data_IF_955202713013
#
_entry.id   IF_955202713013
#
_cell.length_a   1.000
_cell.length_b   1.000
_cell.length_c   1.000
_cell.angle_alpha   90.00
_cell.angle_beta   90.00
_cell.angle_gamma   90.00
#
_symmetry.space_group_name_H-M   'P 1'
#
loop_
_entity.id
_entity.type
_entity.pdbx_description
1 polymer ?
#
# COMPACT_ATOMS: atom_id res chain seq x y z
N UNK A 1 1.22 9.68 -14.81
CA UNK A 1 -0.01 11.11 -15.14
C UNK A 1 -1.13 10.55 -16.02
N UNK A 2 -2.24 11.16 -15.52
CA UNK A 2 -3.54 10.77 -16.83
C UNK A 2 -3.46 12.18 -17.68
N UNK A 3 -3.18 11.81 -18.61
CA UNK A 3 -2.78 13.10 -19.69
C UNK A 3 -4.12 13.89 -19.98
N UNK A 4 -5.43 13.22 -19.93
CA UNK A 4 -6.32 13.71 -19.64
C UNK A 4 -7.51 14.70 -18.98
N UNK A 5 -6.53 14.10 -17.78
CA UNK A 5 -7.20 14.50 -16.50
C UNK A 5 -7.15 16.21 -16.06
N UNK A 6 -8.37 16.85 -15.57
CA UNK A 6 -7.89 18.23 -14.99
C UNK A 6 -8.73 18.39 -13.55
N UNK A 7 -7.27 18.38 -12.81
CA UNK A 7 -7.29 19.32 -11.24
C UNK A 7 -8.68 19.94 -11.09
N UNK A 8 -9.37 19.50 -11.52
CA UNK A 8 -10.87 20.63 -11.10
C UNK A 8 -10.62 21.78 -9.18
N UNK A 9 -10.52 20.56 -8.14
CA UNK A 9 -10.34 21.30 -7.30
C UNK A 9 -9.49 20.72 -6.02
N UNK A 10 -9.32 21.27 -4.54
CA UNK A 10 -8.56 20.68 -3.67
C UNK A 10 -9.77 21.23 -2.78
N UNK A 11 -10.08 20.24 -1.38
CA UNK A 11 -10.80 20.08 -0.07
C UNK A 11 -9.39 19.83 0.71
N UNK A 12 -9.70 20.08 2.02
CA UNK A 12 -8.74 19.83 3.00
C UNK A 12 -9.81 20.78 4.00
N UNK A 13 -9.79 20.27 5.62
CA UNK A 13 -10.63 20.48 6.73
C UNK A 13 -9.77 21.39 7.06
N UNK A 14 -8.63 21.82 6.71
CA UNK A 14 -7.84 22.60 7.00
C UNK A 14 -7.88 23.97 5.91
N UNK A 15 -8.29 24.96 5.79
CA UNK A 15 -8.76 25.56 5.13
C UNK A 15 -7.46 26.22 4.41
N UNK A 16 -6.51 27.01 5.29
CA UNK A 16 -5.15 26.95 4.84
C UNK A 16 -4.54 25.97 4.20
N UNK A 17 -4.31 24.93 4.34
CA UNK A 17 -3.86 23.77 3.56
C UNK A 17 -3.94 23.61 1.89
N UNK A 18 -5.89 24.00 1.94
CA UNK A 18 -6.21 23.78 0.67
C UNK A 18 -6.36 24.95 -0.27
N UNK A 19 -6.02 26.35 0.95
CA UNK A 19 -5.80 27.58 -0.24
C UNK A 19 -4.48 26.91 -0.54
N UNK A 20 -3.29 27.17 0.30
CA UNK A 20 -1.84 26.71 -0.56
C UNK A 20 -2.24 25.47 -1.52
N UNK A 21 -2.09 24.75 -1.43
CA UNK A 21 -2.34 23.65 -2.45
C UNK A 21 -3.21 24.31 -3.52
N UNK A 22 -4.35 24.89 -3.45
CA UNK A 22 -4.94 25.46 -4.83
C UNK A 22 -4.08 26.31 -5.46
N UNK A 23 -3.30 27.20 -4.56
CA UNK A 23 -2.58 28.68 -5.17
C UNK A 23 -1.28 27.55 -6.05
N UNK A 24 -0.67 26.74 -5.57
CA UNK A 24 0.47 26.04 -6.04
C UNK A 24 -0.16 25.45 -7.22
N UNK A 25 -1.01 24.56 -7.13
CA UNK A 25 -1.58 23.36 -8.47
C UNK A 25 -2.46 24.41 -9.17
N UNK A 26 -2.58 26.24 -8.93
CA UNK A 26 -3.39 26.62 -9.73
C UNK A 26 -4.63 26.10 -10.25
N UNK A 27 -5.44 25.62 -9.19
CA UNK A 27 -6.67 25.07 -9.22
C UNK A 27 -7.74 25.51 -8.48
N UNK A 28 -9.21 25.31 -8.18
CA UNK A 28 -9.76 25.74 -7.06
C UNK A 28 -9.89 25.28 -5.78
N UNK A 29 -9.89 26.31 -4.91
CA UNK A 29 -10.18 25.54 -3.23
C UNK A 29 -11.84 25.13 -3.55
N UNK A 30 -11.91 24.20 -2.89
CA UNK A 30 -13.56 23.93 -2.40
C UNK A 30 -13.53 24.45 -0.66
N UNK A 31 -14.60 24.50 0.02
CA UNK A 31 -14.55 24.66 1.62
C UNK A 31 -15.46 23.93 2.02
N UNK A 32 -16.16 22.99 1.07
CA UNK A 32 -17.08 21.85 1.41
C UNK A 32 -16.00 20.64 0.21
N UNK A 33 -16.53 19.57 1.14
CA UNK A 33 -16.11 18.16 0.16
C UNK A 33 -17.38 18.14 -0.50
N UNK A 34 -18.90 18.07 -0.20
CA UNK A 34 -19.93 17.95 -1.17
C UNK A 34 -19.75 18.68 -2.38
N UNK A 35 -19.29 20.12 -1.82
CA UNK A 35 -19.11 21.00 -3.26
C UNK A 35 -18.18 20.32 -3.89
N UNK A 36 -17.04 20.39 -3.79
CA UNK A 36 -16.15 19.32 -4.82
C UNK A 36 -16.38 18.46 -4.93
N UNK A 37 -16.89 17.33 -4.54
CA UNK A 37 -17.50 15.78 -5.00
C UNK A 37 -18.80 16.20 -5.92
N UNK A 38 -19.52 17.12 -6.05
CA UNK A 38 -20.25 17.63 -7.15
C UNK A 38 -20.03 17.71 -8.49
N UNK A 39 -18.91 18.12 -8.38
CA UNK A 39 -18.20 18.70 -9.68
C UNK A 39 -16.85 18.03 -10.53
N UNK A 40 -16.73 16.55 -10.07
CA UNK A 40 -15.60 15.65 -10.37
C UNK A 40 -16.10 14.32 -10.59
N UNK A 41 -15.43 13.90 -11.77
CA UNK A 41 -15.71 12.58 -12.25
C UNK A 41 -15.41 11.52 -11.59
N UNK A 42 -13.76 11.83 -10.41
CA UNK A 42 -13.23 10.94 -9.95
C UNK A 42 -12.48 11.96 -8.61
N UNK A 43 -12.44 11.34 -7.85
CA UNK A 43 -11.25 12.10 -6.24
C UNK A 43 -10.34 11.00 -5.80
N UNK A 44 -8.84 11.78 -5.87
CA UNK A 44 -8.03 11.22 -4.86
C UNK A 44 -8.38 11.80 -3.66
N UNK A 45 -8.59 10.61 -2.44
CA UNK A 45 -8.59 10.87 -0.84
C UNK A 45 -7.02 10.26 -0.45
N UNK A 46 -6.50 11.03 0.18
CA UNK A 46 -5.62 11.47 1.30
C UNK A 46 -5.90 11.82 2.50
N UNK A 47 -6.88 11.68 3.00
CA UNK A 47 -7.45 11.75 4.21
C UNK A 47 -6.71 11.10 5.39
N UNK A 48 -6.78 11.16 6.35
CA UNK A 48 -6.05 9.78 7.70
C UNK A 48 -7.16 8.64 7.27
N UNK A 49 -6.37 7.36 7.53
CA UNK A 49 -7.31 5.97 7.33
C UNK A 49 -8.24 6.05 7.84
N UNK A 50 -8.76 6.14 9.07
CA UNK A 50 -10.07 6.13 10.06
C UNK A 50 -11.18 7.23 9.28
N UNK A 51 -10.94 8.13 8.38
CA UNK A 51 -12.05 8.94 7.41
C UNK A 51 -12.29 8.61 6.05
N UNK A 52 -11.27 7.42 5.63
CA UNK A 52 -11.61 7.06 4.22
C UNK A 52 -12.90 6.15 4.23
N UNK A 53 -13.27 5.74 4.77
CA UNK A 53 -14.37 5.11 4.53
C UNK A 53 -15.91 6.15 4.47
N UNK A 54 -15.78 6.92 5.46
CA UNK A 54 -16.94 7.86 5.14
C UNK A 54 -16.61 8.93 3.97
N UNK A 55 -15.45 9.13 3.46
CA UNK A 55 -15.49 10.15 2.49
C UNK A 55 -15.35 9.36 0.97
N UNK A 56 -15.12 8.33 1.03
CA UNK A 56 -15.34 7.74 -0.19
C UNK A 56 -16.55 6.83 0.00
N UNK A 57 -17.74 6.45 0.83
CA UNK A 57 -19.28 6.46 0.83
C UNK A 57 -19.68 7.98 0.05
N UNK A 58 -19.25 8.89 0.57
CA UNK A 58 -19.59 10.31 -0.02
C UNK A 58 -19.66 10.15 -1.65
N UNK A 59 -18.63 10.27 -2.00
CA UNK A 59 -17.98 10.09 -3.19
C UNK A 59 -18.99 9.19 -4.37
N UNK A 60 -19.01 7.82 -3.58
CA UNK A 60 -19.21 7.20 -4.35
C UNK A 60 -20.55 7.18 -4.53
N UNK A 61 -21.79 7.51 -3.46
CA UNK A 61 -23.03 8.27 -3.60
C UNK A 61 -23.11 9.46 -4.28
N UNK A 62 -21.77 10.63 -4.83
CA UNK A 62 -22.13 11.13 -5.54
C UNK A 62 -21.64 11.30 -7.19
N UNK A 63 -21.56 9.44 -7.43
CA UNK A 63 -21.28 8.77 -8.93
C UNK A 63 -19.73 9.20 -8.71
N UNK A 64 -18.73 9.05 -8.08
CA UNK A 64 -17.45 9.56 -8.15
C UNK A 64 -16.74 8.54 -8.16
N UNK A 65 -15.86 8.21 -9.38
CA UNK A 65 -14.71 6.79 -9.36
C UNK A 65 -13.69 7.85 -7.79
N UNK A 66 -13.14 6.44 -7.68
CA UNK A 66 -12.02 6.32 -6.52
C UNK A 66 -10.99 6.04 -6.57
N UNK A 67 -9.59 6.82 -6.20
CA UNK A 67 -8.45 6.80 -5.85
C UNK A 67 -8.59 6.95 -4.38
N UNK A 68 -7.76 6.01 -3.41
CA UNK A 68 -7.56 5.56 -1.87
C UNK A 68 -6.63 5.65 -2.05
N UNK A 69 -5.86 6.41 -0.76
CA UNK A 69 -4.64 5.82 -0.16
C UNK A 69 -4.50 4.52 0.69
N UNK A 70 -3.49 4.17 0.93
CA UNK A 70 -3.45 2.82 1.77
C UNK A 70 -4.10 3.30 3.17
N UNK A 71 -4.07 2.33 4.50
CA UNK A 71 -4.87 1.21 3.56
C UNK A 71 -6.43 1.39 3.34
N UNK A 72 -6.87 0.46 2.75
CA UNK A 72 -8.33 1.02 2.10
C UNK A 72 -9.45 1.45 2.93
N UNK A 73 -9.89 0.83 4.30
CA UNK A 73 -10.80 1.02 5.37
C UNK A 73 -9.97 0.59 6.17
N UNK A 74 -10.52 1.16 7.92
CA UNK A 74 -9.82 0.30 9.12
C UNK A 74 -10.67 -1.25 8.76
N UNK A 75 -11.60 -1.40 8.44
CA UNK A 75 -12.56 -2.64 8.90
C UNK A 75 -12.80 -3.57 7.63
N UNK A 76 -12.60 -4.58 7.51
CA UNK A 76 -13.52 -5.53 6.43
C UNK A 76 -14.39 -4.93 5.94
N UNK A 77 -15.32 -4.75 6.93
CA UNK A 77 -16.46 -5.01 6.93
C UNK A 77 -17.31 -3.16 5.77
N UNK A 78 -16.24 -2.40 6.49
CA UNK A 78 -16.23 -1.03 6.11
C UNK A 78 -15.89 -1.27 4.34
N UNK A 79 -14.71 -2.00 3.76
CA UNK A 79 -14.33 -2.23 2.76
C UNK A 79 -15.32 -3.12 1.73
N UNK A 80 -15.82 -3.81 2.43
CA UNK A 80 -17.02 -5.01 1.95
C UNK A 80 -18.53 -3.63 1.67
N UNK A 81 -18.78 -2.96 2.39
CA UNK A 81 -19.84 -2.05 1.70
C UNK A 81 -19.22 -0.69 0.71
N UNK A 82 -18.20 -0.54 0.71
CA UNK A 82 -17.53 0.45 -0.15
C UNK A 82 -17.35 -0.14 -1.85
N UNK A 83 -17.09 -1.86 -1.90
CA UNK A 83 -17.27 -2.76 -3.23
C UNK A 83 -18.51 -2.77 -3.25
N UNK A 84 -19.49 -3.62 -2.53
CA UNK A 84 -21.21 -3.51 -2.95
C UNK A 84 -21.79 -2.21 -3.33
N UNK A 85 -21.09 -1.44 -3.16
CA UNK A 85 -21.61 0.17 -3.26
C UNK A 85 -21.30 0.66 -4.51
N UNK A 86 -19.49 0.53 -4.83
CA UNK A 86 -18.89 0.41 -6.17
C UNK A 86 -19.88 -0.51 -7.04
N UNK A 87 -19.99 -1.74 -7.27
CA UNK A 87 -20.42 -2.57 -8.17
C UNK A 87 -22.34 -1.69 -8.20
N UNK A 88 -23.09 -1.87 -6.95
CA UNK A 88 -23.87 -1.42 -7.55
C UNK A 88 -24.16 -0.24 -8.45
N UNK A 89 -23.41 1.05 -8.17
CA UNK A 89 -23.33 2.17 -9.60
C UNK A 89 -21.98 2.07 -10.18
N UNK A 90 -21.76 0.69 -10.46
CA UNK A 90 -20.86 0.55 -11.49
C UNK A 90 -19.54 1.30 -12.06
N UNK A 91 -19.00 2.26 -10.53
CA UNK A 91 -17.91 2.43 -9.93
C UNK A 91 -16.68 2.11 -10.60
N UNK A 92 -15.39 2.53 -10.41
CA UNK A 92 -14.00 2.04 -10.30
C UNK A 92 -13.66 2.68 -9.02
N UNK A 93 -12.57 1.69 -8.41
CA UNK A 93 -11.84 2.40 -7.02
C UNK A 93 -10.54 1.30 -7.16
N UNK A 94 -9.59 2.47 -7.10
CA UNK A 94 -8.68 1.89 -7.15
C UNK A 94 -7.30 2.03 -5.37
N UNK A 95 -7.16 1.25 -4.75
CA UNK A 95 -6.02 1.61 -3.93
C UNK A 95 -4.89 1.87 -4.01
N UNK A 96 -4.61 2.85 -3.09
CA UNK A 96 -2.82 3.36 -3.37
C UNK A 96 -1.48 2.49 -3.27
N UNK A 97 -1.88 1.42 -3.69
CA UNK A 97 -0.61 0.20 -3.35
C UNK A 97 0.69 0.68 -4.51
N UNK A 98 1.14 2.02 -4.11
CA UNK A 98 1.98 2.24 -5.06
C UNK A 98 3.40 1.46 -5.31
N UNK A 99 3.85 0.43 -4.43
CA UNK A 99 4.60 -0.43 -4.35
C UNK A 99 4.53 -1.37 -5.84
N UNK A 100 3.21 -1.85 -6.39
CA UNK A 100 3.29 -2.28 -7.39
C UNK A 100 3.66 -1.57 -8.64
N UNK A 101 3.72 -0.53 -8.30
CA UNK A 101 4.26 0.45 -9.79
C UNK A 101 6.13 0.49 -9.08
N UNK A 102 6.49 0.07 -8.74
CA UNK A 102 7.99 0.07 -8.55
C UNK A 102 9.32 -0.51 -9.28
N UNK A 103 9.36 -0.24 -10.33
CA UNK A 103 10.47 -0.66 -11.42
C UNK A 103 10.68 -2.23 -10.91
N UNK A 104 11.70 -2.21 -10.18
CA UNK A 104 12.21 -3.64 -9.77
C UNK A 104 11.40 -4.70 -9.45
N UNK A 105 10.54 -4.09 -8.48
CA UNK A 105 8.93 -5.73 -8.69
C UNK A 105 8.24 -5.43 -9.80
N UNK A 106 8.26 -4.54 -10.75
CA UNK A 106 7.79 -4.96 -12.30
C UNK A 106 8.86 -5.99 -12.82
N UNK A 107 9.86 -5.17 -13.21
CA UNK A 107 11.33 -6.39 -13.32
C UNK A 107 10.91 -7.65 -13.17
N UNK A 108 10.75 -7.67 -11.28
CA UNK A 108 10.78 -9.38 -11.10
C UNK A 108 9.49 -10.09 -11.87
N UNK A 109 8.07 -9.38 -11.68
CA UNK A 109 7.20 -9.88 -12.31
C UNK A 109 7.40 -10.55 -13.39
N UNK A 110 7.95 -9.84 -14.16
CA UNK A 110 8.29 -9.84 -15.92
C UNK A 110 9.46 -10.99 -16.03
N UNK A 111 10.21 -11.29 -14.83
CA UNK A 111 11.33 -12.38 -14.89
C UNK A 111 10.34 -13.71 -14.73
N UNK A 112 8.96 -13.63 -14.66
CA UNK A 112 8.29 -14.83 -13.85
C UNK A 112 8.66 -15.39 -12.52
N UNK A 113 8.65 -14.82 -11.77
CA UNK A 113 9.38 -15.01 -10.22
C UNK A 113 8.53 -16.50 -9.60
N UNK A 114 9.29 -17.44 -8.93
CA UNK A 114 8.56 -18.73 -8.60
C UNK A 114 8.89 -18.77 -7.11
N UNK A 115 8.53 -17.91 -6.31
CA UNK A 115 9.59 -18.49 -4.85
C UNK A 115 8.92 -19.63 -4.19
N UNK A 116 10.16 -20.23 -3.97
CA UNK A 116 9.97 -20.87 -2.43
C UNK A 116 10.00 -20.32 -1.21
N UNK A 117 10.80 -19.21 -0.90
CA UNK A 117 10.76 -18.25 0.19
C UNK A 117 11.13 -16.99 0.18
N UNK A 118 9.90 -16.22 0.79
CA UNK A 118 10.23 -14.36 0.34
C UNK A 118 10.77 -13.94 2.13
N UNK A 119 11.74 -13.14 2.19
CA UNK A 119 11.73 -12.37 3.60
C UNK A 119 11.74 -10.88 2.73
N UNK A 120 10.99 -9.99 3.60
CA UNK A 120 10.83 -8.68 3.46
C UNK A 120 11.11 -7.86 4.86
N UNK A 121 11.90 -6.93 4.84
CA UNK A 121 11.77 -6.08 6.10
C UNK A 121 11.84 -4.65 5.25
N UNK A 122 10.26 -3.68 6.30
CA UNK A 122 10.17 -2.66 6.32
C UNK A 122 10.29 -1.98 7.37
N UNK A 123 11.53 -0.93 7.63
CA UNK A 123 12.38 -0.36 9.01
C UNK A 123 12.22 0.87 8.48
N UNK A 124 11.58 1.74 9.63
CA UNK A 124 11.21 3.23 9.62
C UNK A 124 12.05 3.83 10.84
N UNK A 125 12.70 5.19 10.40
CA UNK A 125 12.68 6.03 12.21
C UNK A 125 11.12 6.32 12.28
N UNK A 126 11.44 6.80 13.94
CA UNK A 126 10.35 7.30 14.62
C UNK A 126 9.82 8.24 14.48
N UNK A 127 8.25 8.45 13.51
CA UNK A 127 7.83 9.66 13.53
C UNK A 127 6.40 9.71 13.98
N UNK A 128 6.07 11.15 14.35
CA UNK A 128 5.25 10.97 15.27
C UNK A 128 3.77 11.37 14.79
N UNK A 129 4.17 11.57 12.99
CA UNK A 129 3.26 11.37 12.23
C UNK A 129 3.10 10.08 11.91
N UNK A 130 1.82 9.22 11.67
CA UNK A 130 1.53 8.03 10.94
C UNK A 130 0.98 7.06 12.09
N UNK A 131 0.64 6.91 13.39
CA UNK A 131 0.22 6.83 14.67
C UNK A 131 -1.21 6.46 14.48
N UNK A 132 -1.77 6.83 13.35
CA UNK A 132 -3.10 6.78 12.98
C UNK A 132 -3.63 5.44 12.83
N UNK A 133 -2.85 4.68 12.33
CA UNK A 133 -2.89 3.07 12.38
C UNK A 133 -1.73 2.80 12.77
N UNK A 134 -1.75 0.74 13.29
CA UNK A 134 -0.97 0.44 13.71
C UNK A 134 0.21 0.12 12.42
N UNK A 135 1.72 -0.51 12.68
CA UNK A 135 2.52 -0.69 11.70
C UNK A 135 1.84 -1.50 10.97
N UNK A 136 0.96 -3.00 10.56
CA UNK A 136 0.74 -3.54 9.90
C UNK A 136 -0.17 -2.76 9.04
N UNK A 137 -1.01 -2.26 9.31
CA UNK A 137 -1.92 -1.25 8.40
C UNK A 137 -1.23 -0.34 7.60
N UNK A 138 0.20 0.63 8.39
CA UNK A 138 0.61 1.20 7.98
C UNK A 138 2.13 0.78 7.43
N UNK A 139 2.84 -0.01 7.47
CA UNK A 139 4.30 -0.05 6.73
C UNK A 139 3.95 -1.83 6.17
N UNK A 140 3.56 -2.87 6.65
CA UNK A 140 4.16 -4.15 6.33
C UNK A 140 2.84 -4.64 5.13
N UNK A 141 1.82 -3.67 4.94
CA UNK A 141 0.68 -3.95 4.18
C UNK A 141 1.18 -3.81 2.78
N UNK A 142 2.25 -2.84 2.57
CA UNK A 142 2.79 -2.42 1.27
C UNK A 142 3.54 -4.32 0.95
N UNK A 143 4.40 -4.50 1.93
CA UNK A 143 5.22 -6.01 1.61
C UNK A 143 3.79 -7.24 1.50
N UNK A 144 2.88 -7.47 2.50
CA UNK A 144 1.79 -7.74 2.16
C UNK A 144 0.90 -7.98 0.78
N UNK A 145 0.43 -6.98 -0.04
CA UNK A 145 0.50 -6.52 -1.10
C UNK A 145 0.69 -6.84 -1.96
N UNK A 146 2.04 -6.64 -2.26
CA UNK A 146 3.06 -7.30 -3.41
C UNK A 146 2.99 -9.01 -3.33
N UNK A 147 3.61 -9.73 -1.86
CA UNK A 147 3.29 -11.13 -1.71
C UNK A 147 2.19 -11.56 -2.32
N UNK A 148 1.27 -11.48 -1.98
CA UNK A 148 -0.32 -11.62 -2.53
C UNK A 148 -0.60 -11.61 -3.69
N UNK A 149 0.14 -10.52 -4.89
CA UNK A 149 0.62 -10.22 -6.31
C UNK A 149 1.83 -11.46 -6.64
N UNK A 150 2.68 -11.30 -5.88
CA UNK A 150 3.69 -12.76 -6.54
C UNK A 150 3.36 -14.13 -6.08
N UNK A 151 2.69 -14.21 -5.06
CA UNK A 151 2.55 -15.95 -4.79
C UNK A 151 0.71 -16.11 -5.05
N UNK A 152 0.93 -16.23 -6.08
CA UNK A 152 -0.93 -16.66 -6.74
C UNK A 152 -1.31 -18.22 -6.02
N UNK A 153 -0.83 -18.44 -4.73
CA UNK A 153 -1.80 -19.01 -4.01
C UNK A 153 -2.62 -18.76 -3.01
N UNK A 154 -3.28 -19.90 -2.27
CA UNK A 154 -3.89 -19.38 -0.94
C UNK A 154 -2.98 -19.44 0.11
N UNK A 155 -3.48 -18.53 1.22
CA UNK A 155 -2.55 -18.88 2.50
C UNK A 155 -3.67 -19.98 3.42
N UNK A 156 -2.37 -20.59 3.70
CA UNK A 156 -2.44 -21.85 4.55
C UNK A 156 -2.39 -21.54 6.27
N UNK A 157 -1.13 -20.76 6.59
CA UNK A 157 -1.04 -20.47 7.95
C UNK A 157 -0.91 -19.34 7.93
N UNK A 158 -0.86 -18.59 8.83
CA UNK A 158 -0.29 -17.33 9.63
C UNK A 158 -0.08 -16.88 11.06
N UNK A 159 1.39 -17.14 11.40
CA UNK A 159 2.12 -16.74 12.89
C UNK A 159 2.55 -15.13 12.79
N UNK A 160 1.73 -14.51 13.86
CA UNK A 160 2.54 -13.27 13.82
C UNK A 160 2.89 -12.49 15.44
N UNK A 161 4.03 -11.99 15.21
CA UNK A 161 3.72 -11.38 16.78
C UNK A 161 3.67 -10.12 16.65
N UNK A 162 3.54 -9.45 17.23
CA UNK A 162 3.81 -7.79 17.46
C UNK A 162 3.87 -7.22 19.31
N UNK A 163 3.98 -6.13 19.36
CA UNK A 163 4.70 -5.21 20.13
C UNK A 163 4.25 -3.60 20.33
N UNK A 164 3.30 -3.31 21.20
CA UNK A 164 3.40 -1.77 21.32
C UNK A 164 5.02 -1.32 22.36
N UNK A 165 5.47 -0.68 22.16
CA UNK A 165 7.10 0.01 22.27
C UNK A 165 6.96 1.09 23.03
N UNK A 166 6.96 2.05 22.37
CA UNK A 166 6.79 3.80 22.22
C UNK A 166 5.77 4.53 21.90
N UNK A 167 4.80 3.93 21.34
CA UNK A 167 3.09 3.84 21.66
C UNK A 167 2.19 3.03 21.96
N UNK A 168 0.55 3.78 21.84
CA UNK A 168 -0.12 2.81 22.49
C UNK A 168 -0.31 1.25 21.21
N UNK A 169 -0.23 1.62 20.19
CA UNK A 169 -0.33 0.78 18.98
C UNK A 169 1.34 -0.13 18.55
N UNK A 170 0.62 -1.28 17.93
CA UNK A 170 1.95 -2.03 17.82
C UNK A 170 3.04 -0.99 16.72
N UNK A 171 4.13 -1.17 17.09
CA UNK A 171 5.16 -0.57 16.71
C UNK A 171 6.11 -1.26 16.31
N UNK A 172 6.73 -3.29 16.53
CA UNK A 172 6.85 -3.93 15.99
C UNK A 172 6.02 -5.07 15.62
N UNK A 173 6.13 -5.36 14.16
CA UNK A 173 5.49 -6.45 14.06
C UNK A 173 6.38 -7.84 13.23
N UNK A 174 6.44 -9.05 13.36
CA UNK A 174 6.87 -10.14 13.15
C UNK A 174 5.52 -11.37 12.66
N UNK A 175 6.02 -11.56 11.25
CA UNK A 175 4.60 -12.38 10.47
C UNK A 175 5.52 -13.48 9.79
N UNK A 176 5.10 -14.70 9.76
CA UNK A 176 5.31 -16.00 9.08
C UNK A 176 4.21 -16.39 8.37
N UNK A 177 3.89 -16.28 7.14
CA UNK A 177 2.81 -16.97 6.11
C UNK A 177 3.49 -17.94 5.49
N UNK A 178 2.74 -19.00 5.15
CA UNK A 178 2.74 -20.12 4.58
C UNK A 178 1.14 -20.30 3.56
N UNK A 179 2.15 -20.56 2.24
CA UNK A 179 1.29 -20.60 1.16
C UNK A 179 1.06 -21.99 0.94
N UNK A 180 -0.88 -22.45 0.23
CA UNK A 180 -0.52 -24.02 0.12
C UNK A 180 0.31 -24.31 -0.57
N UNK A 181 0.86 -23.83 -2.08
CA UNK A 181 1.77 -24.16 -3.08
C UNK A 181 3.04 -24.84 -2.18
N UNK A 182 3.28 -24.19 -0.96
CA UNK A 182 4.96 -24.26 0.31
C UNK A 182 5.46 -23.28 -0.26
N UNK A 183 5.38 -22.45 -0.60
CA UNK A 183 5.79 -20.69 -0.28
C UNK A 183 5.71 -20.58 0.65
N UNK A 184 6.67 -19.86 1.32
CA UNK A 184 6.84 -19.46 3.10
C UNK A 184 7.91 -17.89 2.72
N UNK A 185 6.33 -17.00 3.63
CA UNK A 185 6.87 -15.78 3.67
C UNK A 185 7.03 -15.34 5.12
N UNK A 186 8.09 -14.74 5.51
CA UNK A 186 8.66 -13.91 6.78
C UNK A 186 8.69 -12.14 6.06
N UNK A 187 7.93 -11.75 7.55
CA UNK A 187 7.54 -10.34 7.51
C UNK A 187 8.18 -9.36 8.81
N UNK A 188 9.04 -8.17 8.62
CA UNK A 188 9.28 -7.92 10.02
C UNK A 188 8.43 -6.27 9.03
N UNK A 189 7.93 -5.62 10.06
CA UNK A 189 7.53 -4.10 10.06
C UNK A 189 7.89 -3.43 11.79
N UNK A 190 8.85 -2.12 11.81
CA UNK A 190 9.20 -1.59 12.54
C UNK A 190 9.08 -0.18 12.35
N UNK A 191 8.50 0.62 12.99
CA UNK A 191 8.60 2.16 12.82
C UNK A 191 9.88 2.90 13.92
N UNK A 192 9.95 1.68 14.57
CA UNK A 192 11.25 2.20 15.56
C UNK A 192 12.54 1.69 15.21
N UNK A 193 13.19 2.02 14.26
CA UNK A 193 14.32 1.53 13.67
C UNK A 193 15.39 2.31 13.75
N UNK A 194 16.66 2.25 14.06
CA UNK A 194 17.75 3.69 13.88
C UNK A 194 18.13 3.54 12.91
N UNK A 195 17.62 2.79 11.09
CA UNK A 195 18.41 2.51 10.32
C UNK A 195 17.16 2.29 9.50
N UNK A 196 16.76 3.43 8.26
CA UNK A 196 15.42 3.05 7.49
C UNK A 196 16.58 1.95 6.43
N UNK A 197 14.79 0.41 6.34
CA UNK A 197 15.13 -0.33 5.58
C UNK A 197 13.79 -0.63 5.07
N UNK A 198 13.75 -0.93 2.82
CA UNK A 198 13.05 -1.65 2.71
C UNK A 198 13.30 -2.34 1.44
N UNK A 199 13.26 -3.40 2.01
CA UNK A 199 14.28 -4.75 1.21
C UNK A 199 13.24 -5.68 1.15
N UNK A 200 13.61 -6.42 -0.01
CA UNK A 200 12.61 -7.54 0.15
C UNK A 200 13.50 -8.81 -0.78
N UNK A 201 13.98 -9.51 -0.31
CA UNK A 201 14.66 -11.14 -0.47
C UNK A 201 14.00 -11.95 -1.09
N UNK A 202 14.33 -12.72 -2.06
CA UNK A 202 13.40 -13.94 -3.10
C UNK A 202 14.37 -14.92 -3.47
N UNK A 203 13.87 -16.14 -2.41
CA UNK A 203 14.72 -17.59 -2.95
C UNK A 203 13.86 -18.18 -3.62
N UNK A 204 14.55 -19.05 -4.93
CA UNK A 204 13.96 -19.51 -5.88
C UNK A 204 15.04 -21.01 -5.62
N UNK A 205 14.58 -22.02 -6.81
CA UNK A 205 15.51 -22.99 -6.56
C UNK A 205 16.93 -23.06 -7.46
N UNK A 206 16.62 -21.73 -7.86
CA UNK A 206 18.21 -21.33 -8.69
C UNK A 206 18.41 -20.34 -8.71
N UNK A 207 17.82 -19.20 -8.17
CA UNK A 207 17.50 -17.73 -7.72
C UNK A 207 17.94 -17.34 -6.68
N UNK A 208 18.66 -16.21 -6.45
CA UNK A 208 18.55 -15.10 -4.90
C UNK A 208 18.46 -13.68 -6.04
N UNK A 209 16.96 -13.04 -5.48
CA UNK A 209 16.93 -11.66 -6.40
C UNK A 209 16.88 -11.14 -4.56
N UNK A 210 17.36 -9.51 -4.70
CA UNK A 210 17.43 -9.03 -3.74
C UNK A 210 16.32 -7.53 -4.37
N UNK A 211 15.21 -7.11 -3.50
CA UNK A 211 14.63 -5.94 -4.22
C UNK A 211 15.70 -4.87 -3.14
N UNK A 212 15.78 -3.94 -3.61
CA UNK A 212 15.86 -2.09 -2.90
C UNK A 212 14.95 -1.87 -3.12
N UNK A 213 13.95 -1.09 -2.23
CA UNK A 213 12.64 -0.22 -2.66
C UNK A 213 13.02 1.38 -2.40
N UNK A 214 14.45 1.55 -1.83
CA UNK A 214 14.38 2.98 -1.42
C UNK A 214 15.48 3.39 -2.81
N UNK A 215 16.01 2.40 -3.12
CA UNK A 215 16.89 2.36 -4.56
C UNK A 215 16.75 1.22 -5.67
N UNK A 216 15.67 2.24 -5.87
CA UNK A 216 14.34 1.04 -6.53
C UNK A 216 15.14 0.37 -8.15
N UNK A 217 15.60 -0.77 -7.43
CA UNK A 217 17.14 -1.69 -8.03
C UNK A 217 16.64 -3.57 -7.77
N UNK A 218 16.83 -4.26 -8.91
CA UNK A 218 16.66 -5.88 -8.50
C UNK A 218 18.11 -5.75 -8.93
N UNK A 219 18.54 -6.88 -7.89
CA UNK A 219 19.71 -7.51 -7.56
C UNK A 219 19.46 -8.62 -7.89
N UNK A 220 19.96 -10.16 -8.69
CA UNK A 220 19.57 -10.86 -8.87
C UNK A 220 20.58 -12.01 -9.35
N UNK A 221 21.05 -12.99 -8.22
CA UNK A 221 21.74 -13.83 -8.18
C UNK A 221 21.60 -15.40 -8.74
N UNK A 222 22.09 -16.15 -9.82
CA UNK A 222 22.20 -17.31 -10.64
C UNK A 222 23.15 -17.93 -10.40
N UNK A 223 22.75 -19.61 -9.81
CA UNK A 223 23.26 -20.89 -9.95
C UNK A 223 23.91 -20.82 -11.53
N UNK A 224 25.24 -21.03 -12.24
CA UNK A 224 25.28 -21.55 -13.37
C UNK A 224 25.69 -22.89 -13.21
N UNK A 225 24.79 -23.53 -13.90
CA UNK A 225 25.17 -25.09 -14.65
C UNK A 225 26.47 -25.49 -14.40
N UNK A 226 27.10 -24.95 -14.83
CA UNK A 226 28.87 -25.62 -14.87
C UNK A 226 29.74 -25.35 -13.37
N UNK A 227 29.01 -25.05 -12.52
CA UNK A 227 29.95 -24.74 -10.94
C UNK A 227 28.92 -25.87 -10.24
N UNK A 228 29.84 -26.94 -10.09
CA UNK A 228 28.95 -27.90 -8.99
C UNK A 228 29.74 -27.14 -7.89
N UNK A 229 28.37 -27.53 -7.14
CA UNK A 229 28.50 -26.79 -5.34
C UNK A 229 30.31 -28.06 -4.67
#
# INVERSE_FOLDING_TARGET
EIRTAKLVGIYDIIESQSLNLSKKYKTQQYLSLDKLIKVCDAVSIATPATNHFEVAKIALENNCHLFVEKPFTKTIREAQKLIALKDKKKLKIQVGHIERFNPAFIQLMENKSNPEFIESHRLSLYNPRGTDVDVILDLMVHDIDLILKLVPSKIKNIYASGKAVLTDSVDLANSRIEFENGCTVNLTASRISLKQMRQMRIFEKRSYSLIDFNVPSLNTWKINKNKKL
#
